data_IF_396478207425
#
_entry.id   IF_396478207425
#
_cell.length_a   1.000
_cell.length_b   1.000
_cell.length_c   1.000
_cell.angle_alpha   90.00
_cell.angle_beta   90.00
_cell.angle_gamma   90.00
#
_symmetry.space_group_name_H-M   'P 1'
#
loop_
_entity.id
_entity.type
_entity.pdbx_description
1 polymer ?
#
# COMPACT_ATOMS: atom_id res chain seq x y z
N UNK A 1 0.49 -21.23 21.66
CA UNK A 1 0.54 -21.70 19.87
C UNK A 1 1.76 -22.57 20.12
N UNK A 2 1.85 -23.25 19.18
CA UNK A 2 3.34 -24.06 18.71
C UNK A 2 3.45 -23.50 17.42
N UNK A 3 4.74 -23.37 17.46
CA UNK A 3 5.65 -22.75 15.92
C UNK A 3 6.75 -23.30 16.13
N UNK A 4 6.22 -24.90 14.91
CA UNK A 4 7.89 -25.42 14.50
C UNK A 4 7.70 -26.13 16.02
N UNK A 5 7.47 -26.49 16.74
CA UNK A 5 7.43 -27.46 18.43
C UNK A 5 8.28 -26.25 19.11
N UNK A 6 7.85 -25.05 18.94
CA UNK A 6 8.47 -23.88 19.59
C UNK A 6 7.17 -23.58 20.42
N UNK A 7 7.13 -22.92 21.90
CA UNK A 7 6.12 -22.26 22.23
C UNK A 7 6.03 -20.57 21.70
N UNK A 8 4.94 -19.96 20.92
CA UNK A 8 4.75 -18.89 20.53
C UNK A 8 4.11 -18.01 21.47
N UNK A 9 3.61 -16.96 21.55
CA UNK A 9 2.80 -15.80 22.00
C UNK A 9 2.21 -14.94 20.93
N UNK A 10 0.33 -15.00 20.93
CA UNK A 10 0.34 -13.53 19.93
C UNK A 10 -0.04 -12.93 20.90
N UNK A 11 0.07 -11.20 20.73
CA UNK A 11 -1.08 -10.35 21.36
C UNK A 11 -2.64 -10.06 20.76
N UNK A 12 -3.20 -10.16 21.96
CA UNK A 12 -4.58 -9.92 21.63
C UNK A 12 -4.83 -8.85 20.33
N UNK A 13 -3.70 -7.75 20.28
CA UNK A 13 -4.24 -6.99 19.29
C UNK A 13 -3.58 -7.51 18.09
N UNK A 14 -3.31 -8.47 17.98
CA UNK A 14 -2.17 -8.88 16.72
C UNK A 14 -2.93 -10.63 16.05
N UNK A 15 -4.24 -10.47 16.63
CA UNK A 15 -5.07 -10.94 16.42
C UNK A 15 -6.07 -10.42 15.16
N UNK A 16 -6.32 -11.34 13.61
CA UNK A 16 -7.07 -10.25 13.48
C UNK A 16 -8.79 -10.00 14.25
N UNK A 17 -9.49 -9.58 14.11
CA UNK A 17 -10.45 -9.35 14.46
C UNK A 17 -11.74 -9.81 14.17
N UNK A 18 -11.66 -10.53 13.23
CA UNK A 18 -12.84 -11.23 12.75
C UNK A 18 -13.16 -13.26 13.43
N UNK A 19 -12.59 -13.35 13.96
CA UNK A 19 -12.00 -14.65 14.49
C UNK A 19 -12.17 -14.29 16.16
N UNK A 20 -13.13 -15.14 17.19
CA UNK A 20 -13.13 -15.02 18.42
C UNK A 20 -11.74 -16.31 18.77
N UNK A 21 -10.95 -15.88 19.75
CA UNK A 21 -9.85 -16.34 20.55
C UNK A 21 -10.51 -17.92 20.46
N UNK A 22 -11.68 -18.72 20.61
CA UNK A 22 -11.84 -20.22 21.15
C UNK A 22 -12.08 -20.70 19.74
N UNK A 23 -12.58 -19.47 18.66
CA UNK A 23 -12.53 -20.43 17.30
C UNK A 23 -10.91 -20.71 16.42
N UNK A 24 -9.85 -20.06 17.23
CA UNK A 24 -8.89 -20.41 16.72
C UNK A 24 -7.92 -22.07 17.20
N UNK A 25 -8.70 -22.72 18.39
CA UNK A 25 -8.21 -23.34 18.65
C UNK A 25 -7.77 -24.92 17.80
N UNK A 26 -6.31 -25.13 17.27
CA UNK A 26 -6.39 -26.41 16.21
C UNK A 26 -6.39 -25.61 15.07
N UNK A 27 -6.31 -24.52 14.66
CA UNK A 27 -6.21 -24.08 13.28
C UNK A 27 -4.97 -23.78 13.09
N UNK A 28 -4.12 -23.73 11.74
CA UNK A 28 -3.40 -23.46 11.17
C UNK A 28 -3.47 -21.88 10.70
N UNK A 29 -2.36 -20.73 11.46
CA UNK A 29 -2.51 -19.73 10.95
C UNK A 29 -0.99 -19.32 10.05
N UNK A 30 -1.61 -18.41 9.82
CA UNK A 30 -0.05 -17.86 8.78
C UNK A 30 0.49 -16.01 10.15
N UNK A 31 1.66 -16.54 10.24
CA UNK A 31 2.53 -15.67 11.24
C UNK A 31 3.24 -14.95 10.90
N UNK A 32 3.47 -13.48 10.98
CA UNK A 32 4.96 -12.67 10.93
C UNK A 32 5.63 -12.89 12.49
N UNK A 33 7.04 -13.13 12.68
CA UNK A 33 7.73 -12.81 13.97
C UNK A 33 7.94 -11.62 13.89
N UNK A 34 7.62 -11.08 15.34
CA UNK A 34 7.82 -9.39 15.99
C UNK A 34 9.18 -9.73 16.78
N UNK A 35 9.43 -10.47 17.62
CA UNK A 35 10.05 -10.57 18.45
C UNK A 35 10.79 -12.00 18.65
N UNK A 36 12.00 -12.28 19.03
CA UNK A 36 12.81 -13.47 19.25
C UNK A 36 13.51 -13.05 20.34
N UNK A 37 13.53 -13.45 21.19
CA UNK A 37 14.40 -13.00 22.25
C UNK A 37 14.99 -14.81 22.96
N UNK A 38 15.82 -15.06 22.34
CA UNK A 38 16.83 -16.41 22.60
C UNK A 38 17.05 -16.68 23.99
N UNK A 39 17.51 -15.87 25.10
CA UNK A 39 17.83 -15.80 26.80
C UNK A 39 16.31 -16.17 27.40
N UNK A 40 15.46 -15.78 27.07
CA UNK A 40 14.19 -15.59 27.61
C UNK A 40 13.18 -16.25 26.90
N UNK A 41 13.89 -17.35 25.84
CA UNK A 41 12.77 -18.35 25.47
C UNK A 41 11.50 -17.93 24.89
N UNK A 42 11.67 -16.08 24.63
CA UNK A 42 10.36 -15.45 24.21
C UNK A 42 10.26 -15.19 22.47
N UNK A 43 8.93 -15.95 21.91
CA UNK A 43 8.78 -15.61 20.67
C UNK A 43 7.48 -14.88 20.37
N UNK A 44 7.57 -13.60 20.36
CA UNK A 44 6.14 -12.79 19.54
C UNK A 44 5.41 -13.22 18.19
N UNK A 45 4.51 -13.32 17.81
CA UNK A 45 3.90 -13.63 16.60
C UNK A 45 3.35 -12.39 16.14
N UNK A 46 2.66 -12.24 15.32
CA UNK A 46 1.52 -11.34 14.64
C UNK A 46 0.83 -12.07 13.38
N UNK A 47 -0.56 -12.43 13.39
CA UNK A 47 -1.04 -12.95 12.97
C UNK A 47 -1.86 -11.92 11.78
N UNK A 48 -2.41 -11.01 12.02
CA UNK A 48 -2.57 -9.64 12.00
C UNK A 48 -1.75 -8.93 10.90
N UNK A 49 -0.34 -8.61 11.07
CA UNK A 49 0.85 -8.85 9.89
C UNK A 49 1.20 -9.65 8.65
N UNK A 50 1.13 -10.68 9.28
CA UNK A 50 1.11 -11.83 8.21
C UNK A 50 0.60 -11.68 7.47
N UNK A 51 -1.52 -11.44 7.75
CA UNK A 51 -2.31 -11.08 6.62
C UNK A 51 -1.95 -9.89 5.62
N UNK A 52 -1.47 -8.66 6.56
CA UNK A 52 -1.52 -7.62 5.95
C UNK A 52 -0.18 -7.86 4.72
N UNK A 53 0.81 -8.38 5.26
CA UNK A 53 1.79 -8.75 3.69
C UNK A 53 1.24 -9.89 2.82
N UNK A 54 0.74 -10.63 3.16
CA UNK A 54 0.15 -11.62 2.31
C UNK A 54 -0.83 -10.80 0.64
N UNK A 55 -1.48 -9.34 1.46
CA UNK A 55 -2.33 -8.88 0.91
C UNK A 55 -1.54 -7.76 -0.11
N UNK A 56 -0.24 -7.12 0.45
CA UNK A 56 0.53 -6.44 -0.02
C UNK A 56 1.22 -7.24 -1.40
N UNK A 57 1.70 -8.32 -1.01
CA UNK A 57 2.40 -9.28 -2.14
C UNK A 57 1.61 -9.34 -3.44
N UNK A 58 0.17 -9.23 -3.43
CA UNK A 58 -0.31 -9.19 -4.49
C UNK A 58 -0.81 -8.03 -5.56
N UNK A 59 -0.39 -6.62 -4.91
CA UNK A 59 -0.27 -5.29 -4.80
C UNK A 59 0.81 -5.22 -6.03
N UNK A 60 0.72 -4.09 -6.80
CA UNK A 60 1.86 -4.02 -7.48
C UNK A 60 1.90 -2.10 -8.14
N UNK A 61 3.22 -1.59 -7.98
CA UNK A 61 3.18 -0.12 -8.35
C UNK A 61 2.65 0.34 -9.40
N UNK A 62 1.73 0.75 -10.16
CA UNK A 62 0.83 1.24 -11.12
C UNK A 62 -0.56 0.72 -11.38
N UNK A 63 -0.89 -0.24 -10.60
CA UNK A 63 -2.11 -1.10 -10.48
C UNK A 63 -3.05 -0.08 -9.68
N UNK A 64 -3.85 0.29 -10.33
CA UNK A 64 -5.53 0.72 -10.01
C UNK A 64 -6.35 -0.21 -9.29
N UNK A 65 -6.79 0.54 -8.11
CA UNK A 65 -7.30 -0.41 -7.00
C UNK A 65 -8.38 0.56 -7.25
N UNK A 66 -9.97 -0.25 -6.45
CA UNK A 66 -11.04 0.63 -5.80
C UNK A 66 -10.83 0.31 -4.23
N UNK A 67 -10.97 2.35 -3.89
CA UNK A 67 -10.46 2.07 -2.41
C UNK A 67 -11.47 3.00 -1.73
N UNK A 68 -12.03 3.18 0.10
CA UNK A 68 -12.64 3.46 0.53
C UNK A 68 -12.37 4.44 1.20
N UNK A 69 -12.90 6.07 1.63
CA UNK A 69 -11.94 6.94 2.14
C UNK A 69 -12.39 6.37 3.86
N UNK A 70 -11.11 6.18 4.89
CA UNK A 70 -12.03 5.97 5.41
C UNK A 70 -11.75 6.93 7.02
N UNK A 71 -10.75 7.79 6.46
CA UNK A 71 -10.22 8.89 7.20
C UNK A 71 -9.32 10.34 6.43
N UNK A 72 -9.78 11.50 6.65
CA UNK A 72 -9.13 12.38 6.09
C UNK A 72 -8.57 13.19 7.12
N UNK A 73 -7.20 13.49 6.90
CA UNK A 73 -6.38 14.10 8.03
C UNK A 73 -5.88 15.56 6.94
N UNK A 74 -5.28 16.70 7.61
CA UNK A 74 -5.08 17.93 6.86
C UNK A 74 -3.75 17.56 6.04
N UNK A 75 -3.00 16.24 5.88
CA UNK A 75 -2.40 16.14 4.79
C UNK A 75 -2.53 15.00 3.56
N UNK A 76 -3.75 14.43 3.96
CA UNK A 76 -4.20 13.66 2.76
C UNK A 76 -5.38 13.28 3.41
N UNK A 77 -5.88 11.49 3.07
CA UNK A 77 -6.33 10.90 3.43
C UNK A 77 -6.46 9.47 3.57
N UNK A 78 -6.47 8.32 4.47
CA UNK A 78 -7.06 7.15 4.95
C UNK A 78 -7.73 6.51 3.28
N UNK A 79 -7.18 5.43 2.61
CA UNK A 79 -8.16 4.92 1.62
C UNK A 79 -7.51 3.19 2.25
N UNK A 80 -9.23 2.78 2.75
CA UNK A 80 -8.88 1.32 2.81
C UNK A 80 -9.54 0.48 1.26
N UNK A 81 -8.15 -0.38 0.89
CA UNK A 81 -8.01 -0.99 -0.53
C UNK A 81 -8.29 -2.60 -0.39
N UNK A 82 -9.44 -3.13 0.51
CA UNK A 82 -9.78 -4.42 0.67
C UNK A 82 -8.98 -4.91 2.45
N UNK A 83 -8.49 -4.52 2.72
CA UNK A 83 -8.36 -4.31 4.01
C UNK A 83 -6.81 -4.11 4.63
N UNK A 84 -6.26 -3.54 4.09
CA UNK A 84 -5.32 -2.79 3.69
C UNK A 84 -5.17 -1.17 3.74
N UNK A 85 -5.13 0.05 4.81
CA UNK A 85 -4.93 0.93 4.27
C UNK A 85 -3.91 2.17 3.62
N UNK A 86 -4.23 2.58 2.64
CA UNK A 86 -3.29 3.67 2.11
C UNK A 86 -3.27 4.89 2.33
N UNK A 87 -2.32 5.66 1.90
CA UNK A 87 -2.09 7.07 2.12
C UNK A 87 -2.06 7.94 0.70
N UNK A 88 -3.40 8.77 0.64
CA UNK A 88 -3.30 9.38 -0.39
C UNK A 88 -3.00 10.88 0.22
N UNK A 89 -1.68 11.20 -0.01
CA UNK A 89 -1.38 12.44 0.48
C UNK A 89 -2.15 13.64 -0.65
N UNK A 90 -2.05 14.82 0.03
CA UNK A 90 -2.41 15.61 -0.58
C UNK A 90 -1.35 16.23 -1.49
N UNK A 91 -0.47 16.08 -1.53
CA UNK A 91 -0.09 16.42 -2.88
C UNK A 91 0.15 15.46 -4.53
N UNK A 92 -0.52 14.50 -4.39
CA UNK A 92 -1.07 13.63 -4.53
C UNK A 92 -2.29 12.93 -5.50
N UNK A 93 -3.31 14.10 -4.80
CA UNK A 93 -4.80 14.09 -4.98
C UNK A 93 -5.28 14.68 -6.51
N UNK A 94 -4.57 15.55 -6.82
CA UNK A 94 -4.27 16.32 -8.31
C UNK A 94 -3.02 17.16 -8.00
N UNK A 95 -2.99 17.79 -9.45
CA UNK A 95 -1.77 18.75 -10.21
C UNK A 95 -1.95 19.57 -9.95
N UNK A 96 -3.56 20.07 -9.47
CA UNK A 96 -3.58 21.52 -8.86
C UNK A 96 -3.93 21.76 -7.38
N UNK A 97 -3.59 22.81 -6.74
CA UNK A 97 -3.26 22.65 -5.21
C UNK A 97 -4.47 22.83 -4.54
N UNK A 98 -4.66 22.13 -3.67
CA UNK A 98 -5.77 21.76 -2.66
C UNK A 98 -5.46 22.11 -1.21
N UNK A 99 -5.93 23.15 -1.01
CA UNK A 99 -5.90 23.77 0.51
C UNK A 99 -6.16 22.37 1.80
N UNK A 100 -6.92 21.69 1.38
CA UNK A 100 -7.42 20.90 2.48
C UNK A 100 -7.94 19.61 1.60
N UNK A 101 -7.86 18.14 1.93
CA UNK A 101 -8.64 16.96 1.61
C UNK A 101 -10.09 16.97 1.36
N UNK A 102 -10.48 17.47 2.31
CA UNK A 102 -11.97 17.45 2.39
C UNK A 102 -12.87 18.51 1.71
N UNK A 103 -11.97 19.56 0.99
CA UNK A 103 -12.58 20.45 -0.27
C UNK A 103 -12.88 19.22 -1.45
N UNK A 104 -11.81 17.84 -1.56
CA UNK A 104 -12.71 16.81 -2.40
C UNK A 104 -12.82 15.63 -2.23
N UNK A 105 -12.60 15.45 -0.90
CA UNK A 105 -13.34 13.97 -0.28
C UNK A 105 -14.31 13.80 1.06
N UNK A 106 -14.82 12.71 1.02
CA UNK A 106 -15.68 12.43 2.02
C UNK A 106 -15.52 11.20 2.31
N UNK A 107 -15.71 10.85 3.27
CA UNK A 107 -15.29 9.93 4.07
C UNK A 107 -16.36 9.00 4.30
N UNK A 108 -16.17 7.70 3.66
CA UNK A 108 -16.67 6.12 2.79
C UNK A 108 -17.12 6.61 1.34
N UNK A 109 -16.41 7.79 1.12
CA UNK A 109 -16.72 8.02 -0.64
C UNK A 109 -15.99 6.80 -1.48
N UNK A 110 -16.21 6.33 -2.30
CA UNK A 110 -15.17 5.19 -3.26
C UNK A 110 -14.61 5.73 -4.12
N UNK A 111 -13.69 5.11 -4.46
CA UNK A 111 -12.69 6.01 -5.45
C UNK A 111 -11.73 4.91 -5.92
N UNK A 112 -11.35 5.55 -6.84
CA UNK A 112 -10.04 4.18 -7.79
C UNK A 112 -8.90 5.54 -7.84
N UNK A 113 -7.99 4.29 -7.13
CA UNK A 113 -6.64 5.02 -6.77
C UNK A 113 -5.44 4.27 -7.59
N UNK A 114 -4.17 4.68 -7.93
CA UNK A 114 -3.35 4.36 -7.97
C UNK A 114 -2.01 3.84 -6.79
N UNK A 115 -1.33 2.36 -6.86
CA UNK A 115 -0.13 2.82 -6.06
C UNK A 115 0.75 2.93 -7.00
N UNK A 116 1.40 4.07 -5.79
CA UNK A 116 2.75 4.43 -6.18
C UNK A 116 4.22 4.04 -5.53
N UNK A 117 3.68 3.34 -4.65
CA UNK A 117 5.01 3.17 -3.48
C UNK A 117 4.09 2.19 -2.68
N UNK A 118 4.82 0.92 -2.34
CA UNK A 118 4.52 -0.31 -1.33
C UNK A 118 5.74 -0.40 -0.47
N UNK A 119 5.49 -0.75 0.38
CA UNK A 119 6.91 -0.62 1.76
C UNK A 119 5.82 -2.00 2.70
N UNK A 120 5.56 -3.37 2.10
CA UNK A 120 5.28 -4.41 3.01
C UNK A 120 6.01 -4.80 4.48
N UNK A 121 7.35 -4.02 4.40
CA UNK A 121 7.59 -4.45 5.99
C UNK A 121 7.31 -3.38 6.72
N UNK A 122 7.11 -2.16 6.53
CA UNK A 122 5.86 -1.21 7.84
C UNK A 122 4.50 -1.20 7.56
N UNK A 123 4.06 -2.27 6.21
CA UNK A 123 2.40 -2.20 6.22
C UNK A 123 2.33 -0.99 5.45
N UNK A 124 2.85 0.12 4.83
CA UNK A 124 2.39 1.31 3.82
C UNK A 124 2.21 1.50 2.79
N UNK A 125 1.43 1.77 2.35
CA UNK A 125 1.09 2.23 1.01
C UNK A 125 0.58 3.65 0.28
N UNK A 126 1.41 4.23 -0.40
CA UNK A 126 1.64 4.89 -0.95
C UNK A 126 0.02 5.40 -2.15
N UNK A 127 -0.64 6.06 -2.48
CA UNK A 127 -1.73 6.13 -3.34
C UNK A 127 -1.34 7.35 -3.94
N UNK A 128 -1.99 7.58 -4.95
CA UNK A 128 -2.37 8.94 -6.23
C UNK A 128 -3.54 8.57 -7.10
N UNK A 129 -4.02 10.02 -6.87
CA UNK A 129 -4.83 10.12 -7.86
C UNK A 129 -4.47 10.75 -9.03
N UNK A 130 -3.63 11.80 -8.49
CA UNK A 130 -3.18 12.69 -9.96
C UNK A 130 -2.40 12.06 -11.06
N UNK A 131 -1.80 11.18 -10.76
CA UNK A 131 -1.18 10.13 -11.60
C UNK A 131 -2.19 9.44 -12.58
N UNK A 132 -3.52 9.43 -12.10
CA UNK A 132 -4.69 9.16 -13.08
C UNK A 132 -5.63 9.92 -13.87
N UNK A 133 -5.42 11.47 -13.36
CA UNK A 133 -5.94 12.65 -14.04
C UNK A 133 -5.33 12.41 -15.57
N UNK A 134 -6.18 12.94 -16.42
CA UNK A 134 -6.26 13.22 -17.65
C UNK A 134 -5.76 14.67 -18.07
N UNK A 135 -6.61 15.38 -17.34
CA UNK A 135 -5.75 16.34 -17.45
C UNK A 135 -6.05 17.29 -15.69
N UNK A 136 -5.33 18.60 -15.81
CA UNK A 136 -5.01 19.50 -14.06
C UNK A 136 -6.08 19.53 -13.97
N UNK A 137 -6.78 19.13 -12.71
CA UNK A 137 -7.95 19.81 -12.41
C UNK A 137 -9.14 18.87 -12.41
N UNK A 138 -8.46 18.08 -12.87
CA UNK A 138 -10.28 16.68 -13.55
C UNK A 138 -10.66 16.29 -12.47
N UNK A 139 -9.86 16.48 -11.48
CA UNK A 139 -9.92 15.67 -9.87
C UNK A 139 -11.39 16.21 -8.77
N UNK A 140 -11.30 17.78 -9.31
CA UNK A 140 -11.29 18.48 -8.42
C UNK A 140 -12.85 19.43 -8.97
N UNK A 141 -12.93 18.80 -10.70
CA UNK A 141 -14.40 19.14 -11.48
C UNK A 141 -14.93 18.44 -11.69
N UNK A 142 -14.12 17.28 -12.18
CA UNK A 142 -15.03 16.02 -12.44
C UNK A 142 -14.16 14.38 -12.28
N UNK A 143 -14.38 13.65 -10.69
CA UNK A 143 -13.73 12.81 -10.60
C UNK A 143 -13.94 11.42 -11.13
N UNK A 144 -15.40 11.65 -12.06
CA UNK A 144 -15.70 10.90 -12.87
C UNK A 144 -15.46 10.21 -13.75
N UNK A 145 -14.74 11.69 -14.25
CA UNK A 145 -13.87 11.51 -15.75
C UNK A 145 -12.21 10.63 -15.36
N UNK A 146 -12.14 11.06 -13.97
CA UNK A 146 -10.56 10.85 -13.57
C UNK A 146 -10.85 9.36 -13.11
N UNK A 147 -11.70 8.73 -12.98
CA UNK A 147 -12.02 6.92 -12.62
C UNK A 147 -12.37 6.39 -13.35
N UNK A 148 -12.86 7.06 -14.99
CA UNK A 148 -13.43 6.55 -15.67
C UNK A 148 -12.30 6.10 -16.85
N UNK A 149 -11.09 6.47 -16.51
CA UNK A 149 -10.01 6.97 -17.35
C UNK A 149 -8.71 6.57 -16.84
N UNK A 150 -8.93 5.81 -15.35
CA UNK A 150 -7.73 5.76 -14.75
C UNK A 150 -6.68 4.50 -15.52
N UNK A 151 -7.81 3.50 -15.66
CA UNK A 151 -6.56 2.19 -16.29
C UNK A 151 -5.98 2.68 -17.19
N UNK A 152 -6.44 3.48 -18.31
CA UNK A 152 -5.62 3.88 -19.22
C UNK A 152 -4.33 5.07 -18.87
N UNK A 153 -4.96 5.61 -18.04
CA UNK A 153 -3.78 6.76 -17.38
C UNK A 153 -2.96 5.65 -16.67
N UNK A 154 -2.97 4.82 -15.92
CA UNK A 154 -2.08 3.91 -15.20
C UNK A 154 -1.70 2.61 -16.06
N UNK A 155 -1.83 2.46 -17.40
CA UNK A 155 -1.18 1.70 -18.39
C UNK A 155 -0.12 3.09 -19.15
N UNK A 156 -0.21 4.63 -18.94
CA UNK A 156 0.58 5.09 -19.94
C UNK A 156 1.66 5.75 -18.46
N UNK A 157 1.35 5.80 -17.31
CA UNK A 157 1.95 5.91 -16.51
C UNK A 157 2.85 4.53 -15.96
N UNK A 158 2.74 3.25 -16.35
CA UNK A 158 3.25 1.78 -16.12
C UNK A 158 4.51 1.81 -16.99
N UNK A 159 3.86 2.76 -18.80
CA UNK A 159 4.95 2.82 -19.64
C UNK A 159 5.85 3.73 -19.53
N UNK A 160 5.87 4.57 -18.91
CA UNK A 160 6.79 5.99 -18.85
C UNK A 160 7.99 5.24 -17.68
N UNK A 161 7.48 4.76 -16.66
CA UNK A 161 8.33 3.63 -15.83
C UNK A 161 9.19 2.66 -16.30
N UNK A 162 8.54 2.14 -17.36
CA UNK A 162 9.53 1.25 -18.26
C UNK A 162 11.06 2.07 -18.98
N UNK A 163 10.22 3.07 -19.48
CA UNK A 163 11.17 3.99 -20.51
C UNK A 163 12.33 4.50 -19.51
N UNK A 164 12.22 5.05 -18.26
CA UNK A 164 12.88 5.92 -17.56
C UNK A 164 13.91 4.28 -16.97
N UNK A 165 13.89 3.18 -16.85
CA UNK A 165 14.73 1.97 -16.61
C UNK A 165 15.42 1.81 -17.67
N UNK A 166 15.38 1.75 -18.60
CA UNK A 166 15.81 1.24 -19.72
C UNK A 166 16.92 2.59 -20.14
N UNK A 167 17.13 3.72 -19.80
CA UNK A 167 18.07 4.78 -20.18
C UNK A 167 18.62 5.02 -18.77
N UNK A 168 18.61 4.29 -17.80
CA UNK A 168 19.98 4.06 -16.69
C UNK A 168 20.94 2.62 -16.82
N UNK A 169 20.47 1.80 -17.73
CA UNK A 169 21.27 0.38 -18.12
C UNK A 169 22.93 0.93 -19.01
N UNK A 170 22.99 2.27 -19.69
CA UNK A 170 23.81 2.40 -20.14
C UNK A 170 25.00 2.76 -19.25
N UNK A 171 25.78 2.27 -18.25
CA UNK A 171 27.02 2.57 -18.22
C UNK A 171 28.00 2.54 -18.53
N UNK A 172 28.84 3.32 -18.79
CA UNK A 172 29.86 3.24 -20.16
C UNK A 172 30.89 2.54 -19.47
N UNK A 173 31.30 0.98 -19.71
CA UNK A 173 32.42 0.79 -19.15
C UNK A 173 33.88 1.08 -19.76
N UNK A 174 34.30 2.14 -18.77
CA UNK A 174 35.79 2.44 -18.40
C UNK A 174 36.50 1.91 -19.16
N UNK A 175 36.83 1.41 -20.04
CA UNK A 175 38.24 0.88 -20.62
C UNK A 175 39.43 1.33 -19.88
N UNK A 176 39.84 0.87 -18.94
CA UNK A 176 41.15 0.90 -18.28
C UNK A 176 41.96 0.29 -19.49
N UNK A 177 42.58 1.43 -19.92
CA UNK A 177 43.99 0.73 -20.75
C UNK A 177 45.25 1.36 -19.70
N UNK A 178 45.66 0.29 -19.27
CA UNK A 178 47.02 0.02 -18.40
C UNK A 178 48.16 0.72 -19.69
N UNK A 179 48.84 1.46 -19.47
CA UNK A 179 50.16 1.76 -19.87
C UNK A 179 50.85 1.30 -18.68
#
# INVERSE_FOLDING_TARGET
MRVEGLRGFIPGSHISARKIKDDLEGEYLPLKFLEVDEERNRLVLSHRRALVEKKMNRLEVGEVVVGSVKGIKPYGAFIDIGGVSGLLHISEISHEHIETPHNVLNVNDQMKVMIIDLDSERGRISLSTKALEPEPGDMLTDPQKVFSKAEEMAAKYKQMLFEQTDDNEEIPSASSETV
#
